data_IF_547727496251
#
_entry.id   IF_547727496251
#
_cell.length_a   1.000
_cell.length_b   1.000
_cell.length_c   1.000
_cell.angle_alpha   90.00
_cell.angle_beta   90.00
_cell.angle_gamma   90.00
#
_symmetry.space_group_name_H-M   'P 1'
#
loop_
_entity.id
_entity.type
_entity.pdbx_description
1 polymer ?
#
# COMPACT_ATOMS: atom_id res chain seq x y z
N UNK A 1 -0.04 -7.44 -13.18
CA UNK A 1 -1.12 -6.54 -12.01
C UNK A 1 -1.06 -4.95 -12.51
N UNK A 2 -1.51 -3.98 -12.63
CA UNK A 2 -1.88 -2.62 -13.04
C UNK A 2 -1.67 -1.99 -11.32
N UNK A 3 -0.19 -1.26 -11.48
CA UNK A 3 -0.52 -0.59 -10.43
C UNK A 3 0.32 0.83 -10.46
N UNK A 4 -0.44 1.62 -11.86
CA UNK A 4 -0.20 2.66 -12.08
C UNK A 4 -0.95 4.32 -11.46
N UNK A 5 -1.17 3.59 -10.72
CA UNK A 5 -2.65 4.53 -9.63
C UNK A 5 -1.85 4.50 -8.45
N UNK A 6 -1.36 3.40 -7.51
CA UNK A 6 -0.18 3.36 -6.30
C UNK A 6 0.79 4.18 -6.73
N UNK A 7 1.31 3.89 -8.21
CA UNK A 7 2.58 4.33 -8.44
C UNK A 7 2.41 6.36 -8.32
N UNK A 8 1.53 6.74 -8.73
CA UNK A 8 1.42 8.23 -9.27
C UNK A 8 0.54 8.60 -7.64
N UNK A 9 0.05 7.74 -6.96
CA UNK A 9 0.40 8.68 -5.69
C UNK A 9 1.49 8.53 -4.74
N UNK A 10 2.28 7.48 -5.21
CA UNK A 10 3.15 7.58 -4.04
C UNK A 10 4.23 8.28 -4.89
N UNK A 11 4.28 9.00 -6.06
CA UNK A 11 5.22 9.86 -6.76
C UNK A 11 4.53 11.52 -5.90
N UNK A 12 3.63 11.60 -5.84
CA UNK A 12 2.80 12.56 -5.62
C UNK A 12 2.98 13.06 -3.55
N UNK A 13 3.06 11.62 -2.97
CA UNK A 13 3.23 11.68 -1.35
C UNK A 13 4.85 11.78 -1.02
N UNK A 14 5.38 11.87 -2.29
CA UNK A 14 6.82 11.85 -1.65
C UNK A 14 7.15 13.44 -1.81
N UNK A 15 6.11 14.44 -1.85
CA UNK A 15 6.80 16.03 -2.12
C UNK A 15 6.07 16.50 -1.20
N UNK A 16 5.04 15.41 -0.63
CA UNK A 16 5.15 16.34 1.00
C UNK A 16 5.42 15.09 2.40
N UNK A 17 5.55 13.98 2.60
CA UNK A 17 5.83 13.27 3.00
C UNK A 17 7.39 12.27 3.23
N UNK A 18 8.19 12.40 4.19
CA UNK A 18 9.36 12.10 3.78
C UNK A 18 9.38 10.48 3.07
N UNK A 19 10.17 10.05 2.62
CA UNK A 19 9.98 8.63 1.73
C UNK A 19 8.74 8.60 0.94
N UNK A 20 7.66 9.39 1.30
CA UNK A 20 6.50 9.15 0.65
C UNK A 20 5.17 8.62 1.89
N UNK A 21 5.79 7.70 2.80
CA UNK A 21 5.20 7.21 3.93
C UNK A 21 5.18 7.64 5.51
N UNK A 22 4.17 7.59 6.60
CA UNK A 22 3.77 7.79 7.11
C UNK A 22 4.80 6.65 8.71
N UNK A 23 5.28 5.70 8.33
CA UNK A 23 5.88 4.51 8.25
C UNK A 23 7.05 4.12 7.51
N UNK A 24 8.00 3.76 7.98
CA UNK A 24 9.07 3.39 7.00
C UNK A 24 8.70 2.08 6.48
N UNK A 25 8.36 0.65 6.86
CA UNK A 25 8.16 -0.39 6.60
C UNK A 25 6.52 -0.16 5.29
N UNK A 26 6.06 0.77 5.35
CA UNK A 26 5.28 0.98 4.23
C UNK A 26 5.86 1.51 2.76
N UNK A 27 7.07 1.90 2.81
CA UNK A 27 8.40 2.31 1.48
C UNK A 27 8.63 1.52 1.22
N UNK A 28 8.53 -0.33 1.30
CA UNK A 28 9.02 -1.16 0.33
C UNK A 28 10.50 -1.04 0.42
N UNK A 29 11.10 -0.46 0.70
CA UNK A 29 12.61 -0.63 0.55
C UNK A 29 13.33 -2.07 0.74
N UNK A 30 12.72 -2.81 1.58
CA UNK A 30 13.57 -3.87 1.83
C UNK A 30 13.37 -4.82 0.84
N UNK A 31 11.86 -4.97 0.13
CA UNK A 31 11.55 -5.71 -0.87
C UNK A 31 11.75 -5.10 -2.72
N UNK A 32 11.47 -3.91 -2.75
CA UNK A 32 11.75 -3.32 -3.81
C UNK A 32 10.23 -2.58 -4.56
N UNK A 33 10.41 -2.29 -5.30
CA UNK A 33 8.94 -1.76 -6.20
C UNK A 33 8.48 -0.40 -5.40
N UNK A 34 7.24 -0.24 -5.71
CA UNK A 34 6.27 0.98 -5.53
C UNK A 34 5.15 0.74 -4.16
N UNK A 35 5.37 0.66 -3.02
CA UNK A 35 3.95 0.52 -2.11
C UNK A 35 2.80 0.46 -2.65
N UNK A 36 1.37 -0.07 -2.78
CA UNK A 36 0.64 -0.50 -2.75
C UNK A 36 -0.48 0.93 -2.26
N UNK A 37 -1.38 1.42 -2.89
CA UNK A 37 -2.48 2.58 -1.96
C UNK A 37 -3.67 1.23 -1.95
N UNK A 38 -4.02 1.35 -0.59
CA UNK A 38 -5.37 0.21 -0.24
C UNK A 38 -6.47 1.27 -0.52
N UNK A 39 -7.44 0.96 -1.11
CA UNK A 39 -8.54 1.24 -1.38
C UNK A 39 -9.69 1.48 -0.15
N UNK A 40 -9.89 0.01 0.42
CA UNK A 40 -11.01 -0.62 0.85
C UNK A 40 -9.96 -2.35 1.69
N UNK A 41 -10.83 -2.75 2.57
CA UNK A 41 -10.70 -4.01 3.14
C UNK A 41 -11.77 -4.38 3.64
N UNK A 42 -11.65 -6.04 3.69
CA UNK A 42 -13.32 -6.84 4.16
C UNK A 42 -12.94 -7.78 4.20
N UNK A 43 -13.22 -8.40 5.81
CA UNK A 43 -12.66 -9.89 6.09
C UNK A 43 -11.46 -9.98 5.63
N UNK A 44 -10.73 -11.52 5.21
CA UNK A 44 -8.98 -11.86 4.83
C UNK A 44 -8.61 -11.02 3.85
N UNK A 45 -9.84 -9.84 3.46
CA UNK A 45 -8.91 -9.30 1.55
C UNK A 45 -8.89 -8.01 1.57
N UNK A 46 -7.87 -7.27 0.87
CA UNK A 46 -8.09 -5.92 0.60
C UNK A 46 -7.66 -5.37 -0.93
N UNK A 47 -8.40 -4.49 -1.53
CA UNK A 47 -8.92 -3.68 -2.69
C UNK A 47 -7.31 -2.84 -2.97
N UNK A 48 -6.62 -2.23 -3.76
CA UNK A 48 -5.50 -1.20 -4.32
C UNK A 48 -6.61 -0.70 -4.88
N UNK A 49 -5.74 0.84 -4.81
CA UNK A 49 -6.05 1.84 -6.27
C UNK A 49 -6.48 1.29 -6.92
N UNK A 50 -5.48 0.34 -7.58
CA UNK A 50 -6.15 0.28 -9.08
C UNK A 50 -7.01 -0.84 -9.42
N UNK A 51 -7.84 -1.64 -7.98
CA UNK A 51 -9.03 -2.80 -8.04
C UNK A 51 -8.29 -3.62 -7.95
N UNK A 52 -6.94 -3.91 -7.48
CA UNK A 52 -6.38 -5.62 -7.87
C UNK A 52 -6.73 -5.56 -6.22
N UNK A 53 -7.58 -7.30 -6.10
CA UNK A 53 -7.78 -8.12 -5.03
C UNK A 53 -6.88 -8.59 -4.40
N UNK A 54 -6.23 -8.54 -2.90
CA UNK A 54 -5.40 -9.27 -2.12
C UNK A 54 -5.75 -10.24 -1.15
N UNK A 55 -5.34 -11.69 -0.39
CA UNK A 55 -5.68 -12.15 0.93
C UNK A 55 -4.82 -11.17 1.92
N UNK A 56 -4.98 -10.67 2.60
CA UNK A 56 -4.11 -9.30 3.63
C UNK A 56 -3.97 -10.69 4.85
N UNK A 57 -2.57 -10.87 4.58
CA UNK A 57 -1.86 -11.63 5.59
C UNK A 57 -1.04 -10.61 6.85
N UNK A 58 -0.90 -9.49 6.40
CA UNK A 58 -0.43 -8.40 6.45
C UNK A 58 -1.41 -7.84 8.11
N UNK A 59 -2.36 -8.01 8.16
CA UNK A 59 -3.46 -7.44 9.32
C UNK A 59 -3.34 -6.20 9.80
N UNK A 60 -3.16 -5.13 8.76
CA UNK A 60 -2.84 -3.94 9.85
C UNK A 60 -1.72 -3.87 10.64
N UNK A 61 -0.68 -5.01 11.03
CA UNK A 61 0.40 -5.33 11.75
C UNK A 61 -0.28 -5.99 13.17
N UNK A 62 -1.87 -5.99 13.20
CA UNK A 62 -2.22 -6.77 14.30
C UNK A 62 -3.70 -6.53 14.44
N UNK A 63 -4.06 -5.19 14.54
CA UNK A 63 -5.71 -4.77 14.85
C UNK A 63 -6.95 -5.59 14.18
N UNK A 64 -6.43 -6.21 12.64
CA UNK A 64 -7.59 -6.60 11.56
C UNK A 64 -7.38 -8.53 12.26
N UNK A 65 -6.52 -9.14 13.53
CA UNK A 65 -6.79 -10.32 14.19
C UNK A 65 -8.32 -10.64 15.07
#
# INVERSE_FOLDING_TARGET
>A
MNISTSEKLFEEAKKFIPGGVNSPVRAFNSVGGNPLFIKEGKGSKFTDADNNEYIDYIGSWGPHL
#
